data_IF_557175597676
#
_entry.id   IF_557175597676
#
_cell.length_a   1.000
_cell.length_b   1.000
_cell.length_c   1.000
_cell.angle_alpha   90.00
_cell.angle_beta   90.00
_cell.angle_gamma   90.00
#
_symmetry.space_group_name_H-M   'P 1'
#
loop_
_entity.id
_entity.type
_entity.pdbx_description
1 polymer ?
#
# COMPACT_ATOMS: atom_id res chain seq x y z
N UNK A 1 -28.62 13.60 3.35
CA UNK A 1 -27.13 13.54 2.18
C UNK A 1 -26.55 13.92 1.70
N UNK A 2 -25.42 14.28 1.93
CA UNK A 2 -23.85 14.52 2.06
C UNK A 2 -23.20 14.76 0.39
N UNK A 3 -22.66 15.45 0.13
CA UNK A 3 -21.69 15.16 -1.05
C UNK A 3 -20.28 15.07 -0.64
N UNK A 4 -19.62 14.17 -0.96
CA UNK A 4 -18.04 13.58 -0.85
C UNK A 4 -17.44 13.97 -1.94
N UNK A 5 -16.27 14.76 -2.47
CA UNK A 5 -15.76 15.41 -3.37
C UNK A 5 -14.17 14.94 -3.44
N UNK A 6 -13.54 13.73 -3.70
CA UNK A 6 -11.98 13.58 -3.65
C UNK A 6 -11.59 13.59 -4.67
N UNK A 7 -10.42 14.57 -4.38
CA UNK A 7 -9.37 15.26 -5.41
C UNK A 7 -8.23 14.65 -5.32
N UNK A 8 -7.57 13.82 -6.73
CA UNK A 8 -6.51 13.25 -6.79
C UNK A 8 -4.98 14.31 -6.94
N UNK A 9 -3.87 14.20 -6.79
CA UNK A 9 -2.79 15.18 -6.98
C UNK A 9 -1.55 14.13 -6.96
N UNK A 10 -0.72 14.50 -7.81
CA UNK A 10 0.86 13.94 -7.36
C UNK A 10 1.50 14.16 -6.41
N UNK A 11 2.09 13.84 -5.33
CA UNK A 11 2.87 13.96 -4.46
C UNK A 11 3.83 15.24 -4.66
N UNK A 12 4.63 15.12 -5.75
CA UNK A 12 5.99 15.86 -6.86
C UNK A 12 5.21 16.85 -7.12
N UNK A 13 4.57 17.22 -8.07
CA UNK A 13 4.15 18.47 -8.50
C UNK A 13 2.68 19.32 -8.33
N UNK A 14 2.11 18.35 -7.63
CA UNK A 14 0.82 18.68 -7.51
C UNK A 14 -0.25 18.65 -8.79
N UNK A 15 0.14 17.85 -9.77
CA UNK A 15 -0.81 17.94 -10.76
C UNK A 15 -1.73 16.85 -10.75
N UNK A 16 -3.02 17.17 -11.47
CA UNK A 16 -3.89 16.09 -11.28
C UNK A 16 -3.84 14.89 -11.94
N UNK A 17 -4.36 14.01 -11.04
CA UNK A 17 -3.80 12.32 -11.69
C UNK A 17 -5.24 11.57 -11.59
N UNK A 18 -5.37 10.47 -12.46
CA UNK A 18 -6.45 9.77 -12.03
C UNK A 18 -6.50 8.51 -11.07
N UNK A 19 -7.48 8.62 -10.07
CA UNK A 19 -7.47 7.81 -8.59
C UNK A 19 -8.81 7.60 -8.45
N UNK A 20 -8.92 6.60 -7.26
CA UNK A 20 -9.86 5.93 -6.97
C UNK A 20 -10.23 5.35 -5.15
N UNK A 21 -11.47 5.93 -4.75
CA UNK A 21 -11.49 5.90 -3.42
C UNK A 21 -12.91 5.18 -2.98
N UNK A 22 -12.90 4.91 -1.87
CA UNK A 22 -13.82 3.24 -1.09
C UNK A 22 -13.81 3.99 0.02
N UNK A 23 -15.22 4.25 0.63
CA UNK A 23 -15.34 4.42 1.46
C UNK A 23 -15.61 3.40 2.28
N UNK A 24 -15.23 3.77 3.36
CA UNK A 24 -14.88 2.28 4.74
C UNK A 24 -15.31 2.49 5.63
N UNK A 25 -16.44 1.11 6.76
CA UNK A 25 -17.21 1.81 7.74
C UNK A 25 -16.57 0.23 8.82
N UNK A 26 -16.45 0.75 10.38
CA UNK A 26 -16.40 -0.29 11.55
C UNK A 26 -15.13 -1.08 11.85
N UNK A 27 -14.87 -1.67 12.22
CA UNK A 27 -13.53 -2.12 12.91
C UNK A 27 -13.25 -2.52 12.10
N UNK A 28 -13.76 -3.08 10.63
CA UNK A 28 -13.22 -4.47 9.79
C UNK A 28 -12.87 -3.61 8.51
N UNK A 29 -13.34 -2.32 8.52
CA UNK A 29 -13.01 -1.64 7.26
C UNK A 29 -13.49 -2.06 5.81
N UNK A 30 -14.92 -2.60 6.17
CA UNK A 30 -15.91 -3.19 5.03
C UNK A 30 -16.43 -2.10 4.35
N UNK A 31 -15.94 -2.50 2.80
CA UNK A 31 -16.48 -1.10 1.97
C UNK A 31 -18.39 -0.70 1.94
N UNK A 32 -18.43 0.81 1.77
CA UNK A 32 -19.85 1.15 2.03
C UNK A 32 -20.57 1.03 0.61
N UNK A 33 -21.50 0.76 0.41
CA UNK A 33 -22.29 0.29 -0.89
C UNK A 33 -23.13 2.02 -1.00
N UNK A 34 -22.68 2.63 -1.73
CA UNK A 34 -22.84 3.93 -1.81
C UNK A 34 -22.95 4.04 -3.54
N UNK A 35 -23.23 5.40 -4.18
CA UNK A 35 -23.64 5.88 -5.11
C UNK A 35 -22.50 7.11 -5.38
N UNK A 36 -21.24 6.17 -6.34
CA UNK A 36 -20.07 7.17 -6.53
C UNK A 36 -20.55 7.41 -8.09
N UNK A 37 -19.73 8.27 -8.84
CA UNK A 37 -19.23 8.98 -10.08
C UNK A 37 -18.21 9.96 -10.23
N UNK A 38 -17.08 8.98 -11.36
CA UNK A 38 -17.56 8.28 -11.69
C UNK A 38 -17.39 6.94 -11.38
N UNK A 39 -17.86 5.97 -11.94
CA UNK A 39 -17.60 4.32 -11.67
C UNK A 39 -16.21 3.99 -11.79
N UNK A 40 -15.49 4.77 -12.59
CA UNK A 40 -14.29 4.27 -12.69
C UNK A 40 -13.22 5.60 -12.68
N UNK A 41 -11.90 5.25 -12.39
CA UNK A 41 -11.13 6.55 -11.51
C UNK A 41 -11.04 7.63 -12.81
N UNK A 42 -10.93 8.68 -12.47
CA UNK A 42 -10.04 10.21 -12.80
C UNK A 42 -9.99 11.15 -11.64
N UNK A 43 -9.47 12.23 -12.05
CA UNK A 43 -8.64 13.06 -11.04
C UNK A 43 -9.78 13.76 -9.89
N UNK A 44 -10.90 13.09 -10.10
CA UNK A 44 -12.39 13.40 -9.15
C UNK A 44 -13.50 12.47 -8.92
N UNK A 45 -13.47 11.65 -7.54
CA UNK A 45 -14.85 10.95 -7.15
C UNK A 45 -15.29 11.52 -6.79
N UNK A 46 -16.64 11.36 -6.59
CA UNK A 46 -17.98 12.16 -6.61
C UNK A 46 -19.20 10.84 -5.27
N UNK A 47 -19.45 11.23 -4.19
CA UNK A 47 -19.55 10.20 -3.28
C UNK A 47 -21.41 11.05 -2.97
N UNK A 48 -22.14 10.39 -2.69
CA UNK A 48 -23.53 10.56 -2.32
C UNK A 48 -23.95 10.20 -1.09
N UNK A 49 -23.76 10.32 0.05
CA UNK A 49 -23.89 9.37 1.25
C UNK A 49 -24.76 9.97 1.85
N UNK A 50 -25.87 8.92 2.26
CA UNK A 50 -26.68 9.78 3.24
C UNK A 50 -26.37 9.85 5.11
N UNK A 51 -27.46 10.24 5.41
CA UNK A 51 -26.72 11.14 6.77
C UNK A 51 -26.79 9.78 7.81
N UNK A 52 -27.62 8.68 7.27
CA UNK A 52 -27.38 7.22 8.81
C UNK A 52 -26.92 6.71 7.60
N UNK A 53 -25.35 6.78 6.93
CA UNK A 53 -24.59 5.65 6.83
C UNK A 53 -23.01 6.21 7.62
N UNK A 54 -22.68 5.58 8.49
CA UNK A 54 -21.48 5.71 9.07
C UNK A 54 -20.49 5.48 7.90
N UNK A 55 -19.37 5.81 7.94
CA UNK A 55 -18.31 5.84 6.99
C UNK A 55 -17.11 6.39 8.82
N UNK A 56 -15.76 5.80 8.43
CA UNK A 56 -14.96 5.86 9.26
C UNK A 56 -13.45 6.56 8.36
N UNK A 57 -13.29 5.91 7.06
CA UNK A 57 -12.19 6.08 6.55
C UNK A 57 -12.90 5.90 4.96
N UNK A 58 -11.37 6.65 4.05
CA UNK A 58 -11.19 6.75 2.82
C UNK A 58 -10.33 5.98 2.02
N UNK A 59 -10.46 4.91 1.81
CA UNK A 59 -9.19 4.37 1.05
C UNK A 59 -9.14 4.80 -0.29
N UNK A 60 -7.96 5.78 -0.35
CA UNK A 60 -7.19 6.07 -1.69
C UNK A 60 -6.22 5.60 -2.80
N UNK A 61 -6.70 4.99 -3.80
CA UNK A 61 -5.42 4.88 -4.61
C UNK A 61 -5.72 5.83 -5.97
N UNK A 62 -4.28 5.33 -6.73
CA UNK A 62 -3.96 5.20 -8.10
C UNK A 62 -3.19 4.50 -8.88
N UNK A 63 -2.77 4.01 -10.22
CA UNK A 63 -2.33 3.03 -10.97
C UNK A 63 -0.60 3.00 -10.13
N UNK A 64 0.38 3.26 -9.88
CA UNK A 64 1.58 2.86 -9.11
C UNK A 64 1.65 4.31 -8.37
N UNK A 65 0.86 4.61 -7.96
CA UNK A 65 0.49 4.92 -6.37
C UNK A 65 0.35 4.51 -5.23
N UNK A 66 1.14 4.75 -4.01
CA UNK A 66 0.83 4.48 -3.13
C UNK A 66 -0.45 4.58 -2.24
N UNK A 67 -1.09 3.39 -1.64
CA UNK A 67 -2.73 3.70 -1.71
C UNK A 67 -2.26 3.57 -0.27
N UNK A 68 -3.41 4.78 0.57
CA UNK A 68 -3.70 4.71 2.09
C UNK A 68 -4.88 5.43 2.76
N UNK A 69 -5.09 5.12 3.43
CA UNK A 69 -6.33 5.67 4.05
C UNK A 69 -6.61 6.46 4.68
N UNK A 70 -7.51 7.85 4.41
CA UNK A 70 -8.05 9.17 4.81
C UNK A 70 -9.11 8.64 6.17
N UNK A 71 -8.88 9.99 7.25
CA UNK A 71 -10.06 9.43 7.75
C UNK A 71 -11.31 10.38 7.47
N UNK A 72 -12.38 9.84 7.86
CA UNK A 72 -13.68 10.96 7.56
C UNK A 72 -13.12 12.08 7.26
N UNK A 73 -13.29 13.05 6.10
CA UNK A 73 -13.59 14.47 6.11
C UNK A 73 -14.45 14.91 6.84
N UNK A 74 -13.96 16.15 7.13
CA UNK A 74 -15.55 16.98 7.98
C UNK A 74 -15.96 18.01 6.84
N UNK A 75 -14.73 18.36 6.07
CA UNK A 75 -15.45 18.99 4.39
C UNK A 75 -15.85 18.07 3.64
N UNK A 76 -16.65 18.96 2.49
CA UNK A 76 -17.34 18.27 1.55
C UNK A 76 -16.46 17.74 0.38
N UNK A 77 -15.04 18.05 0.41
CA UNK A 77 -13.98 18.01 -0.33
C UNK A 77 -12.91 17.23 0.11
N UNK A 78 -12.55 16.55 -0.14
CA UNK A 78 -11.06 15.76 0.10
C UNK A 78 -10.07 15.99 -0.97
N UNK A 79 -9.10 16.53 -0.53
CA UNK A 79 -7.60 16.77 -1.09
C UNK A 79 -6.54 15.63 -1.31
N UNK A 80 -6.41 14.89 -2.08
CA UNK A 80 -5.06 13.71 -1.47
C UNK A 80 -4.45 14.00 -2.36
N UNK A 81 -3.01 13.91 -1.91
CA UNK A 81 -1.71 13.63 -2.43
C UNK A 81 -0.95 12.18 -2.45
N UNK A 82 -1.18 11.71 -3.70
CA UNK A 82 -0.55 10.43 -3.75
C UNK A 82 1.32 10.34 -4.41
N UNK A 83 1.71 9.90 -3.20
CA UNK A 83 3.10 9.41 -3.68
C UNK A 83 3.83 8.48 -4.87
N UNK A 84 4.49 8.20 -5.43
CA UNK A 84 5.14 7.29 -6.42
C UNK A 84 4.92 5.77 -5.50
N UNK A 85 4.75 5.02 -6.35
CA UNK A 85 4.73 3.65 -5.12
C UNK A 85 6.00 2.70 -6.49
N UNK A 86 6.98 1.89 -5.48
CA UNK A 86 7.26 0.77 -6.20
C UNK A 86 7.20 -0.43 -5.94
N UNK A 87 7.57 -1.09 -6.49
CA UNK A 87 7.44 -2.68 -6.44
C UNK A 87 8.52 -3.83 -6.05
N UNK A 88 8.69 -4.76 -5.01
CA UNK A 88 9.77 -5.79 -4.51
C UNK A 88 9.21 -7.15 -4.88
N UNK A 89 9.87 -7.40 -5.48
CA UNK A 89 9.73 -9.22 -5.43
C UNK A 89 11.29 -10.13 -4.91
N UNK A 90 10.92 -10.87 -4.08
CA UNK A 90 11.66 -11.83 -3.85
C UNK A 90 11.15 -12.80 -3.54
N UNK A 91 12.61 -13.56 -4.18
CA UNK A 91 12.34 -14.97 -4.42
C UNK A 91 13.23 -15.59 -3.92
N UNK A 92 12.93 -16.94 -3.59
CA UNK A 92 13.92 -18.21 -3.14
C UNK A 92 13.98 -19.37 -4.06
N UNK A 93 15.50 -19.48 -4.53
CA UNK A 93 15.79 -20.04 -5.56
C UNK A 93 15.90 -21.30 -5.08
N UNK A 94 16.03 -22.12 -4.06
CA UNK A 94 16.08 -23.41 -3.75
C UNK A 94 15.47 -24.18 -3.20
N UNK A 95 15.27 -25.61 -2.63
CA UNK A 95 13.88 -26.14 -2.52
C UNK A 95 13.83 -25.94 -0.99
N UNK A 96 14.35 -24.85 -0.33
CA UNK A 96 14.86 -24.56 1.20
C UNK A 96 13.21 -23.37 1.64
N UNK A 97 12.83 -24.15 2.74
CA UNK A 97 12.05 -23.28 3.08
C UNK A 97 13.07 -21.74 3.42
N UNK A 98 12.82 -20.39 3.48
CA UNK A 98 13.44 -19.85 3.92
C UNK A 98 11.71 -18.38 4.57
N UNK A 99 12.22 -18.06 6.03
CA UNK A 99 11.24 -17.06 6.07
C UNK A 99 12.31 -15.63 6.15
N UNK A 100 11.13 -14.42 5.52
CA UNK A 100 11.96 -13.00 5.67
C UNK A 100 11.25 -12.29 6.50
N UNK A 101 11.52 -11.19 7.01
CA UNK A 101 11.24 -9.70 7.43
C UNK A 101 11.71 -8.77 6.60
N UNK A 102 10.87 -7.68 6.39
CA UNK A 102 10.70 -6.55 5.82
C UNK A 102 11.30 -4.87 6.47
N UNK A 103 11.73 -4.44 6.81
CA UNK A 103 12.77 -3.19 7.69
C UNK A 103 12.82 -2.09 6.58
N UNK A 104 11.86 -0.83 6.78
CA UNK A 104 11.77 0.48 6.20
C UNK A 104 13.08 0.92 7.00
N UNK A 105 14.48 1.07 6.69
CA UNK A 105 15.03 1.91 7.05
C UNK A 105 15.28 3.63 6.71
N UNK A 106 14.52 3.99 6.21
CA UNK A 106 14.28 5.60 5.54
C UNK A 106 13.25 5.72 6.52
N UNK A 107 12.00 5.43 7.24
CA UNK A 107 11.09 6.02 7.71
C UNK A 107 9.83 5.94 6.98
N UNK A 108 9.88 5.39 5.83
CA UNK A 108 8.95 5.48 4.99
C UNK A 108 7.31 4.84 6.12
N UNK A 109 6.67 5.14 5.26
CA UNK A 109 5.00 4.81 5.68
C UNK A 109 4.82 3.70 4.86
N UNK A 110 4.55 2.06 5.72
CA UNK A 110 4.49 1.00 5.33
C UNK A 110 2.61 0.59 5.65
N UNK A 111 1.85 -0.19 4.23
CA UNK A 111 0.69 -0.48 4.56
C UNK A 111 0.57 -1.48 5.54
N UNK A 112 -0.60 -1.93 5.62
CA UNK A 112 -0.65 -3.09 6.87
C UNK A 112 0.07 -4.18 6.25
N UNK A 113 -0.17 -4.52 5.03
CA UNK A 113 0.47 -6.29 4.73
C UNK A 113 2.09 -5.99 5.13
N UNK A 114 2.91 -4.70 4.17
CA UNK A 114 4.38 -4.73 4.54
C UNK A 114 4.63 -4.11 5.87
N UNK A 115 3.99 -3.96 6.79
CA UNK A 115 3.96 -3.84 8.18
C UNK A 115 4.00 -5.12 9.03
N UNK A 116 3.39 -6.04 8.89
CA UNK A 116 3.25 -7.31 9.26
C UNK A 116 4.25 -7.82 8.94
N UNK A 117 5.25 -7.61 7.67
CA UNK A 117 6.32 -8.50 7.31
C UNK A 117 7.38 -7.64 8.17
N UNK A 118 7.43 -6.35 8.60
CA UNK A 118 8.51 -5.90 9.35
C UNK A 118 8.35 -6.64 11.05
N UNK A 119 6.83 -7.35 11.24
CA UNK A 119 7.11 -7.55 12.87
C UNK A 119 7.13 -9.55 13.13
N UNK A 120 6.95 -9.84 12.28
CA UNK A 120 6.75 -11.69 12.05
C UNK A 120 7.78 -11.94 11.06
N UNK A 121 8.50 -13.09 10.90
CA UNK A 121 8.78 -13.31 10.12
C UNK A 121 8.24 -14.52 8.59
N UNK A 122 8.02 -14.21 7.58
CA UNK A 122 6.93 -14.62 6.86
C UNK A 122 7.42 -15.59 6.26
N UNK A 123 7.11 -16.70 6.35
CA UNK A 123 7.29 -17.83 5.77
C UNK A 123 7.41 -18.37 3.88
N UNK A 124 8.63 -18.37 3.37
CA UNK A 124 8.85 -18.84 1.53
C UNK A 124 9.61 -20.29 1.19
N UNK A 125 8.75 -20.75 0.41
CA UNK A 125 9.31 -21.86 -0.23
C UNK A 125 9.68 -21.93 -1.45
N UNK A 126 10.96 -22.86 -1.34
CA UNK A 126 11.56 -23.13 -2.64
C UNK A 126 10.91 -23.20 -3.87
N UNK A 127 11.18 -22.08 -4.78
CA UNK A 127 10.38 -21.64 -6.20
C UNK A 127 9.40 -21.04 -6.22
N UNK A 128 9.13 -20.30 -4.83
CA UNK A 128 7.79 -19.37 -4.94
C UNK A 128 8.63 -17.74 -4.46
N UNK A 129 7.64 -16.72 -4.85
CA UNK A 129 7.92 -15.27 -4.95
C UNK A 129 6.61 -14.70 -3.75
N UNK A 130 7.71 -13.85 -3.23
CA UNK A 130 6.59 -12.62 -2.48
C UNK A 130 6.67 -11.45 -3.14
N UNK A 131 5.45 -10.81 -3.60
CA UNK A 131 5.34 -9.66 -4.29
C UNK A 131 5.02 -8.64 -3.52
N UNK A 132 5.76 -7.77 -3.20
CA UNK A 132 5.70 -6.53 -2.34
C UNK A 132 5.11 -5.41 -3.09
N UNK A 133 3.83 -4.91 -3.49
CA UNK A 133 3.47 -4.13 -4.08
C UNK A 133 3.25 -2.69 -3.56
N UNK A 134 3.04 -1.44 -3.87
CA UNK A 134 2.42 -0.46 -3.16
C UNK A 134 3.44 0.30 -2.47
N UNK A 135 4.96 -0.44 -2.35
CA UNK A 135 5.88 0.64 -1.74
C UNK A 135 6.11 1.90 -1.71
N UNK A 136 7.10 2.61 -0.66
CA UNK A 136 7.32 3.80 -1.29
C UNK A 136 9.13 3.54 -1.67
N UNK A 137 9.46 4.14 -2.15
CA UNK A 137 10.85 4.55 -2.56
C UNK A 137 11.46 4.42 -1.22
N UNK A 138 13.04 4.49 -1.19
CA UNK A 138 13.64 4.48 -0.75
C UNK A 138 14.63 3.18 0.19
N UNK A 139 15.15 3.16 0.87
CA UNK A 139 15.96 2.25 1.99
C UNK A 139 15.43 0.99 2.71
N UNK A 140 15.54 -0.19 2.45
CA UNK A 140 14.91 -1.29 2.97
C UNK A 140 15.69 -2.03 3.55
N UNK A 141 15.40 -3.31 4.76
CA UNK A 141 16.46 -4.73 4.70
C UNK A 141 15.60 -5.20 4.61
N UNK A 142 15.85 -6.57 4.22
CA UNK A 142 15.68 -7.52 4.10
C UNK A 142 16.21 -8.62 4.66
N UNK A 143 15.71 -9.04 5.78
CA UNK A 143 16.37 -9.64 6.80
C UNK A 143 15.90 -11.20 6.82
N UNK A 144 16.71 -12.71 6.01
CA UNK A 144 16.31 -13.69 5.98
C UNK A 144 16.72 -14.57 7.26
N UNK A 145 15.75 -15.31 7.47
CA UNK A 145 15.78 -16.04 8.35
C UNK A 145 16.05 -18.10 8.06
N UNK A 146 16.97 -18.73 8.54
CA UNK A 146 16.70 -20.29 8.11
C UNK A 146 15.57 -21.26 8.83
N UNK A 147 15.16 -22.33 8.78
CA UNK A 147 13.71 -23.00 9.12
C UNK A 147 14.27 -23.19 10.87
N UNK A 148 15.11 -22.53 11.83
CA UNK A 148 15.53 -22.71 12.68
C UNK A 148 15.42 -21.25 13.48
N UNK A 149 14.67 -20.72 12.72
CA UNK A 149 14.48 -19.18 12.58
C UNK A 149 15.68 -17.99 13.28
N UNK A 150 16.77 -18.69 13.00
CA UNK A 150 18.30 -18.10 12.93
C UNK A 150 18.43 -17.05 11.77
N UNK A 151 18.76 -15.61 11.78
CA UNK A 151 19.03 -14.66 11.10
C UNK A 151 20.40 -15.27 10.24
N UNK A 152 20.31 -15.45 9.10
CA UNK A 152 21.19 -15.94 7.78
C UNK A 152 21.69 -14.93 6.91
N UNK A 153 21.10 -13.68 6.88
CA UNK A 153 21.55 -12.86 6.14
C UNK A 153 20.99 -11.80 5.99
N UNK A 154 21.40 -10.27 6.10
CA UNK A 154 20.32 -9.00 5.74
C UNK A 154 20.98 -8.48 4.50
N UNK A 155 20.16 -8.05 3.90
CA UNK A 155 20.50 -7.86 2.65
C UNK A 155 19.65 -6.22 2.59
N UNK A 156 20.40 -5.33 2.17
CA UNK A 156 20.07 -4.06 1.84
C UNK A 156 19.43 -3.66 0.63
N UNK A 157 18.57 -3.31 0.60
CA UNK A 157 18.10 -2.72 -0.91
C UNK A 157 17.60 -1.30 -0.85
N UNK A 158 17.55 -0.61 -2.05
CA UNK A 158 17.01 1.00 -2.49
C UNK A 158 16.31 0.63 -3.13
N UNK A 159 15.23 1.05 -3.14
CA UNK A 159 13.80 1.02 -4.06
C UNK A 159 13.97 2.30 -4.64
N UNK A 160 13.66 2.21 -5.72
CA UNK A 160 13.40 3.39 -7.13
C UNK A 160 12.00 3.43 -7.34
N UNK A 161 11.16 4.97 -7.32
CA UNK A 161 10.08 4.83 -8.04
C UNK A 161 9.91 4.44 -9.56
N UNK A 162 8.68 4.03 -9.53
CA UNK A 162 8.45 3.08 -10.79
C UNK A 162 8.83 1.98 -10.72
N UNK A 163 9.68 1.40 -9.81
CA UNK A 163 10.41 0.39 -10.79
C UNK A 163 10.03 -1.06 -9.84
N UNK A 164 10.05 -2.31 -10.48
CA UNK A 164 10.01 -3.22 -9.98
C UNK A 164 11.64 -3.98 -9.81
N UNK A 165 12.00 -3.77 -8.35
CA UNK A 165 13.28 -4.64 -7.78
C UNK A 165 13.07 -6.18 -7.29
N UNK A 166 13.89 -7.02 -8.10
CA UNK A 166 14.17 -8.46 -8.04
C UNK A 166 14.94 -8.58 -6.88
N UNK A 167 14.54 -9.41 -6.07
CA UNK A 167 16.16 -10.00 -5.29
C UNK A 167 15.71 -11.37 -4.87
N UNK A 168 16.96 -12.10 -4.86
CA UNK A 168 17.09 -13.73 -4.48
C UNK A 168 17.61 -13.74 -3.51
N UNK A 169 17.37 -14.30 -2.65
CA UNK A 169 17.81 -14.40 -0.85
C UNK A 169 18.06 -15.94 -0.83
N UNK A 170 19.56 -15.90 -0.10
CA UNK A 170 20.09 -17.19 0.32
C UNK A 170 19.44 -18.75 0.21
#
# INVERSE_FOLDING_TARGET
MRTLIVRFFAAEDGSPIDGSATLLAGRWRTAVGVKQKPLHGGPEVRFEVDDTTVVNEVLVSSVRRFSHHEPWPKSDVLEVRLEKSTELIIAVNHDEERSIMLHATGGQHLDDFVRSLAKEPHALRGGRSLDCAQLLPGPYVIEVFDRAKQSIAQLPVDLVAWRTTFVEVP
#
